data_IF_941569334184
#
_entry.id   IF_941569334184
#
_cell.length_a   1.000
_cell.length_b   1.000
_cell.length_c   1.000
_cell.angle_alpha   90.00
_cell.angle_beta   90.00
_cell.angle_gamma   90.00
#
_symmetry.space_group_name_H-M   'P 1'
#
loop_
_entity.id
_entity.type
_entity.pdbx_description
1 polymer ?
#
# COMPACT_ATOMS: atom_id res chain seq x y z
N UNK A 1 -30.62 -5.26 -54.92
CA UNK A 1 -29.55 -4.62 -55.18
C UNK A 1 -29.99 -3.51 -54.07
N UNK A 2 -29.76 -3.61 -52.84
CA UNK A 2 -30.23 -2.75 -51.97
C UNK A 2 -29.20 -1.21 -51.29
N UNK A 3 -29.73 -0.77 -50.88
CA UNK A 3 -28.92 0.89 -50.94
C UNK A 3 -27.46 0.15 -49.94
N UNK A 4 -26.33 1.51 -50.38
CA UNK A 4 -25.09 0.71 -49.48
C UNK A 4 -25.21 1.69 -48.55
N UNK A 5 -25.38 1.33 -47.22
CA UNK A 5 -25.23 2.40 -46.02
C UNK A 5 -23.70 2.86 -46.03
N UNK A 6 -24.09 4.54 -46.00
CA UNK A 6 -23.25 5.57 -46.55
C UNK A 6 -22.62 5.06 -44.89
N UNK A 7 -21.00 4.81 -44.50
CA UNK A 7 -19.88 4.71 -43.47
C UNK A 7 -20.21 6.58 -42.62
N UNK A 8 -20.18 6.30 -41.68
CA UNK A 8 -20.09 7.63 -41.13
C UNK A 8 -18.39 8.16 -40.96
N UNK A 9 -18.74 9.53 -41.82
CA UNK A 9 -17.27 10.00 -41.74
C UNK A 9 -16.64 10.09 -40.25
N UNK A 10 -15.52 10.97 -40.01
CA UNK A 10 -14.70 10.38 -38.73
C UNK A 10 -15.18 11.81 -37.83
N UNK A 11 -15.78 12.00 -36.88
CA UNK A 11 -15.59 12.64 -35.97
C UNK A 11 -14.54 13.81 -35.98
N UNK A 12 -14.80 14.89 -35.98
CA UNK A 12 -13.33 15.62 -36.01
C UNK A 12 -12.44 16.14 -34.98
N UNK A 13 -10.78 15.97 -35.84
CA UNK A 13 -10.16 16.63 -34.69
C UNK A 13 -9.77 17.51 -34.19
N UNK A 14 -10.83 18.80 -34.74
CA UNK A 14 -10.90 19.94 -33.92
C UNK A 14 -11.38 19.98 -32.64
N UNK A 15 -11.83 18.68 -31.92
CA UNK A 15 -12.66 19.17 -30.38
C UNK A 15 -11.43 18.98 -29.85
N UNK A 16 -10.69 18.10 -29.92
CA UNK A 16 -9.16 17.83 -28.82
C UNK A 16 -8.22 19.37 -28.64
N UNK A 17 -8.15 20.14 -30.06
CA UNK A 17 -7.47 21.18 -29.48
C UNK A 17 -7.63 21.98 -29.12
N UNK A 18 -8.93 22.50 -29.37
CA UNK A 18 -9.61 23.79 -27.69
C UNK A 18 -9.45 22.94 -26.31
N UNK A 19 -9.83 21.72 -26.16
CA UNK A 19 -9.22 20.64 -24.74
C UNK A 19 -7.99 21.38 -24.22
N UNK A 20 -6.78 20.93 -25.32
CA UNK A 20 -5.18 21.15 -25.21
C UNK A 20 -5.37 22.41 -24.87
N UNK A 21 -6.06 23.56 -25.17
CA UNK A 21 -5.62 24.82 -24.98
C UNK A 21 -5.77 25.24 -23.81
N UNK A 22 -6.76 24.66 -22.68
CA UNK A 22 -7.13 24.66 -21.13
C UNK A 22 -6.21 24.03 -20.34
N UNK A 23 -5.11 23.43 -20.44
CA UNK A 23 -4.06 22.84 -19.55
C UNK A 23 -3.57 23.40 -18.75
N UNK A 24 -3.74 23.22 -17.55
CA UNK A 24 -3.26 24.18 -16.41
C UNK A 24 -1.96 23.33 -15.87
N UNK A 25 -1.09 24.36 -15.69
CA UNK A 25 0.49 24.16 -15.42
C UNK A 25 0.58 22.55 -14.00
N UNK A 26 -0.45 22.58 -13.76
CA UNK A 26 -0.82 21.32 -13.08
C UNK A 26 -1.01 20.18 -14.07
N UNK A 27 -0.94 20.20 -14.94
CA UNK A 27 -1.81 18.79 -16.17
C UNK A 27 -0.41 18.77 -17.14
N UNK A 28 0.75 19.99 -16.99
CA UNK A 28 1.90 19.55 -17.90
C UNK A 28 2.21 18.65 -17.62
N UNK A 29 3.01 18.09 -19.40
CA UNK A 29 3.76 16.70 -18.95
C UNK A 29 2.56 15.55 -18.87
N UNK A 30 1.23 15.48 -18.96
CA UNK A 30 0.63 14.26 -19.24
C UNK A 30 0.42 14.13 -20.73
N UNK A 31 0.64 12.93 -21.30
CA UNK A 31 -0.27 12.64 -22.96
C UNK A 31 -1.35 12.56 -22.87
N UNK A 32 -2.21 12.84 -24.32
CA UNK A 32 -3.36 12.94 -24.21
C UNK A 32 -4.30 11.82 -23.81
N UNK A 33 -3.60 10.36 -24.14
CA UNK A 33 -4.34 9.45 -23.47
C UNK A 33 -4.44 9.33 -21.82
N UNK A 34 -3.59 9.77 -21.22
CA UNK A 34 -3.58 9.75 -19.52
C UNK A 34 -4.36 11.11 -19.18
N UNK A 35 -4.58 12.37 -20.09
CA UNK A 35 -5.96 13.16 -19.47
C UNK A 35 -6.91 12.33 -19.92
N UNK A 36 -7.20 11.95 -20.73
CA UNK A 36 -8.65 11.14 -21.60
C UNK A 36 -8.97 10.64 -20.04
N UNK A 37 -7.91 9.68 -19.70
CA UNK A 37 -8.27 8.41 -19.09
C UNK A 37 -8.08 9.05 -17.31
N UNK A 38 -7.38 10.41 -17.09
CA UNK A 38 -8.06 11.10 -15.64
C UNK A 38 -9.42 11.59 -15.77
N UNK A 39 -10.28 12.29 -16.62
CA UNK A 39 -11.22 12.49 -17.26
C UNK A 39 -12.13 11.37 -16.58
N UNK A 40 -12.16 10.30 -17.63
CA UNK A 40 -13.53 9.17 -17.56
C UNK A 40 -13.22 8.52 -16.46
N UNK A 41 -11.96 8.50 -15.96
CA UNK A 41 -11.61 7.11 -14.43
C UNK A 41 -11.90 8.36 -13.23
N UNK A 42 -11.03 9.24 -13.02
CA UNK A 42 -10.79 10.06 -12.03
C UNK A 42 -12.18 10.98 -11.89
N UNK A 43 -12.83 11.91 -12.77
CA UNK A 43 -13.68 12.72 -12.80
C UNK A 43 -12.82 14.00 -12.77
N UNK A 44 -11.62 13.95 -12.99
CA UNK A 44 -10.10 15.42 -13.04
C UNK A 44 -10.88 16.30 -14.11
N UNK A 45 -11.24 17.47 -13.79
CA UNK A 45 -12.19 18.45 -14.77
C UNK A 45 -11.31 19.55 -14.29
N UNK A 46 -10.81 19.82 -15.73
CA UNK A 46 -9.42 21.18 -15.51
C UNK A 46 -10.09 22.23 -15.19
N UNK A 47 -11.95 22.77 -16.00
CA UNK A 47 -12.58 23.82 -15.49
C UNK A 47 -12.73 24.20 -14.17
N UNK A 48 -12.75 23.11 -12.76
CA UNK A 48 -12.91 23.71 -11.71
C UNK A 48 -11.73 22.61 -10.84
N UNK A 49 -10.77 22.30 -11.28
CA UNK A 49 -9.53 21.97 -10.52
C UNK A 49 -9.01 22.64 -9.32
N UNK A 50 -8.90 24.24 -10.04
CA UNK A 50 -8.42 24.82 -8.61
C UNK A 50 -9.14 25.27 -7.86
N UNK A 51 -10.42 24.98 -7.64
CA UNK A 51 -11.63 25.01 -6.38
C UNK A 51 -11.48 23.65 -5.64
N UNK A 52 -11.49 22.32 -6.62
CA UNK A 52 -11.10 21.03 -5.60
C UNK A 52 -10.13 21.27 -4.87
N UNK A 53 -8.75 21.48 -5.30
CA UNK A 53 -7.54 21.88 -4.56
C UNK A 53 -8.31 23.09 -3.42
N UNK A 54 -8.91 24.10 -3.39
CA UNK A 54 -9.25 25.04 -2.48
C UNK A 54 -10.27 24.77 -1.23
N UNK A 55 -11.31 24.16 -1.75
CA UNK A 55 -11.74 23.18 -0.98
C UNK A 55 -10.93 21.57 0.05
N UNK A 56 -10.15 21.00 -0.38
CA UNK A 56 -9.57 20.52 0.59
C UNK A 56 -8.77 20.86 1.04
N UNK A 57 -7.67 22.37 0.59
CA UNK A 57 -7.63 23.46 1.61
C UNK A 57 -8.24 23.80 2.87
N UNK A 58 -9.18 23.99 2.31
CA UNK A 58 -9.96 24.98 3.23
C UNK A 58 -10.59 23.90 4.38
N UNK A 59 -10.59 22.43 4.18
CA UNK A 59 -11.11 21.59 5.56
C UNK A 59 -9.53 21.27 5.84
N UNK A 60 -8.21 21.68 6.00
CA UNK A 60 -7.02 21.67 6.71
C UNK A 60 -7.42 22.31 8.15
N UNK A 61 -8.09 23.26 8.11
CA UNK A 61 -8.13 24.01 9.19
C UNK A 61 -8.83 23.56 10.95
N UNK A 62 -10.11 22.14 9.73
CA UNK A 62 -10.88 21.60 10.82
C UNK A 62 -9.40 20.40 11.57
N UNK A 63 -8.66 20.02 11.49
CA UNK A 63 -8.12 19.28 11.96
C UNK A 63 -6.55 20.45 12.72
N UNK A 64 -6.74 21.09 13.66
CA UNK A 64 -5.44 21.69 14.12
C UNK A 64 -4.61 20.72 14.86
N UNK A 65 -4.99 19.39 15.39
CA UNK A 65 -4.00 18.44 16.05
C UNK A 65 -2.75 17.95 14.83
N UNK A 66 -3.17 18.00 13.51
CA UNK A 66 -2.18 17.28 12.53
C UNK A 66 -1.37 18.67 12.22
N UNK A 67 -0.15 18.30 11.75
CA UNK A 67 0.96 19.16 11.44
C UNK A 67 0.88 18.93 9.73
N UNK A 68 0.27 19.54 8.87
CA UNK A 68 0.45 19.69 7.20
C UNK A 68 1.22 20.53 6.92
N UNK A 69 2.62 19.45 6.57
CA UNK A 69 4.23 19.81 6.73
C UNK A 69 3.95 20.70 4.94
N UNK A 70 2.72 20.26 3.87
CA UNK A 70 2.89 20.40 2.38
C UNK A 70 1.66 20.66 2.17
N UNK A 71 1.39 21.80 1.10
CA UNK A 71 -0.32 22.05 0.92
C UNK A 71 -0.51 22.40 -0.59
N UNK A 72 0.99 22.58 -1.41
CA UNK A 72 0.86 23.07 -2.66
C UNK A 72 0.09 22.36 -3.50
N UNK A 73 -0.62 22.78 -4.68
CA UNK A 73 -1.70 22.54 -5.89
C UNK A 73 -1.23 20.95 -5.49
N UNK A 74 0.26 21.31 -6.05
CA UNK A 74 0.92 19.40 -6.97
C UNK A 74 0.56 18.65 -6.15
N UNK A 75 0.94 18.74 -4.70
CA UNK A 75 0.92 17.70 -3.37
C UNK A 75 -0.54 17.62 -3.29
N UNK A 76 -1.38 18.55 -3.04
CA UNK A 76 -3.08 17.78 -2.69
C UNK A 76 -3.88 17.36 -4.04
N UNK A 77 -2.97 17.29 -5.05
CA UNK A 77 -4.27 17.11 -6.70
C UNK A 77 -3.58 15.51 -6.14
N UNK A 78 -2.15 14.77 -6.14
CA UNK A 78 -2.25 13.73 -5.63
C UNK A 78 -3.20 12.92 -4.63
N UNK A 79 -4.06 13.51 -3.82
CA UNK A 79 -4.72 12.94 -3.01
C UNK A 79 -6.37 12.98 -3.98
N UNK A 80 -6.92 13.71 -4.18
CA UNK A 80 -7.59 14.40 -4.97
C UNK A 80 -7.74 12.96 -6.66
N UNK A 81 -6.66 12.67 -7.32
CA UNK A 81 -6.28 11.94 -8.02
C UNK A 81 -6.77 10.38 -7.64
N UNK A 82 -6.25 10.34 -6.38
CA UNK A 82 -6.46 8.72 -5.77
C UNK A 82 -7.73 8.57 -4.81
N UNK A 83 -8.60 9.87 -5.24
CA UNK A 83 -10.24 9.44 -4.35
C UNK A 83 -11.07 10.30 -5.51
N UNK A 84 -10.89 10.17 -7.18
CA UNK A 84 -11.24 10.47 -8.17
C UNK A 84 -11.95 11.57 -7.66
N UNK A 85 -11.39 12.61 -7.29
CA UNK A 85 -12.04 13.68 -6.61
C UNK A 85 -12.97 14.09 -5.80
N UNK A 86 -13.45 13.00 -5.19
CA UNK A 86 -14.26 13.18 -3.57
C UNK A 86 -13.36 14.31 -2.74
N UNK A 87 -13.85 15.63 -2.44
CA UNK A 87 -13.10 15.89 -1.68
C UNK A 87 -12.63 15.90 -0.13
N UNK A 88 -13.76 15.30 0.30
CA UNK A 88 -13.89 14.62 1.72
C UNK A 88 -13.27 13.44 1.66
N UNK A 89 -13.14 13.00 0.88
CA UNK A 89 -12.08 11.18 1.11
C UNK A 89 -10.51 12.19 0.58
N UNK A 90 -10.51 12.62 0.12
CA UNK A 90 -9.41 12.94 0.08
C UNK A 90 -8.61 13.86 0.90
N UNK A 91 -9.25 14.55 1.49
CA UNK A 91 -9.05 15.20 2.80
C UNK A 91 -8.56 14.01 3.86
N UNK A 92 -9.23 13.19 4.33
CA UNK A 92 -9.16 12.34 5.12
C UNK A 92 -8.11 11.46 4.95
N UNK A 93 -7.49 11.30 3.62
CA UNK A 93 -6.13 10.63 3.23
C UNK A 93 -5.36 11.40 3.59
N UNK A 94 -5.22 12.67 3.16
CA UNK A 94 -4.23 13.68 3.34
C UNK A 94 -3.83 13.82 5.06
N UNK A 95 -5.20 13.78 5.63
CA UNK A 95 -5.02 13.58 6.94
C UNK A 95 -3.76 13.09 7.53
N UNK A 96 -4.55 11.61 7.45
CA UNK A 96 -4.10 10.31 7.73
C UNK A 96 -2.07 9.99 7.01
N UNK A 97 -1.90 10.41 6.03
CA UNK A 97 -0.47 10.69 5.45
C UNK A 97 0.15 11.72 6.78
N UNK A 98 -0.31 12.45 6.86
CA UNK A 98 0.74 13.30 7.75
C UNK A 98 0.57 12.98 9.74
N UNK A 99 -0.96 12.26 9.90
CA UNK A 99 -0.61 11.57 11.39
C UNK A 99 0.24 10.87 11.02
N UNK A 100 0.14 9.77 10.24
CA UNK A 100 1.20 8.29 9.91
C UNK A 100 2.43 9.06 10.39
N UNK A 101 2.88 10.15 9.54
CA UNK A 101 4.43 10.39 9.80
C UNK A 101 4.31 10.91 11.12
N UNK A 102 3.86 12.18 11.66
CA UNK A 102 4.06 12.14 12.72
C UNK A 102 3.91 11.40 14.33
N UNK A 103 3.29 10.23 14.47
CA UNK A 103 3.13 9.29 14.52
C UNK A 103 4.42 8.30 14.85
N UNK A 104 5.04 8.16 13.67
CA UNK A 104 5.97 7.45 14.02
C UNK A 104 7.23 8.02 12.75
N UNK A 105 7.72 8.96 13.79
CA UNK A 105 8.98 9.74 13.23
C UNK A 105 10.53 9.18 13.48
N UNK A 106 10.39 8.59 14.05
CA UNK A 106 12.18 7.18 13.73
C UNK A 106 11.60 6.48 12.46
N UNK A 107 11.03 6.27 11.34
CA UNK A 107 10.59 6.11 10.21
C UNK A 107 11.46 7.24 9.71
N UNK A 108 10.37 8.40 9.84
CA UNK A 108 10.95 9.59 8.98
C UNK A 108 11.89 10.26 9.15
N UNK A 109 12.64 10.32 10.37
CA UNK A 109 13.68 10.93 10.75
C UNK A 109 14.83 10.36 9.54
N UNK A 110 15.92 11.45 9.17
CA UNK A 110 16.58 11.82 7.79
C UNK A 110 16.10 11.02 6.88
N UNK A 111 14.90 11.01 6.48
CA UNK A 111 14.37 10.31 5.20
C UNK A 111 14.62 10.46 4.03
N UNK A 112 15.73 10.68 3.47
CA UNK A 112 16.67 10.65 2.54
C UNK A 112 17.00 10.30 1.68
N UNK A 113 17.60 10.27 0.35
CA UNK A 113 18.47 8.70 -0.47
C UNK A 113 19.64 8.19 -0.33
N UNK A 114 20.23 9.52 0.85
CA UNK A 114 21.74 9.46 1.29
C UNK A 114 21.89 8.60 2.44
N UNK A 115 20.57 8.68 3.76
CA UNK A 115 20.41 8.08 4.73
C UNK A 115 21.51 6.92 4.72
N UNK A 116 22.45 6.12 5.03
CA UNK A 116 23.43 4.88 4.91
C UNK A 116 22.30 3.52 5.18
N UNK A 117 21.32 3.43 6.17
CA UNK A 117 20.43 2.25 5.68
C UNK A 117 19.32 2.18 4.10
N UNK A 118 18.73 3.25 3.82
CA UNK A 118 17.68 3.65 2.96
C UNK A 118 19.00 3.46 1.32
N UNK A 119 19.53 4.12 1.71
CA UNK A 119 20.81 4.16 0.64
C UNK A 119 21.12 2.29 0.20
N UNK A 120 21.90 1.28 1.14
CA UNK A 120 22.17 0.41 1.20
C UNK A 120 20.80 -0.43 0.82
N UNK A 121 20.07 -0.12 1.11
CA UNK A 121 18.80 -1.04 0.85
C UNK A 121 18.24 -0.95 -0.72
N UNK A 122 18.36 0.49 -1.57
CA UNK A 122 18.33 0.62 -2.37
C UNK A 122 19.58 0.07 -3.44
N UNK A 123 20.49 -0.09 -2.97
CA UNK A 123 21.81 -0.68 -4.13
C UNK A 123 21.47 -1.80 -3.88
N UNK A 124 20.82 -2.83 -2.48
CA UNK A 124 20.51 -3.92 -2.30
C UNK A 124 19.60 -4.46 -3.44
N UNK A 125 18.98 -3.63 -3.78
CA UNK A 125 17.39 -3.45 -4.93
C UNK A 125 16.14 -4.19 -3.69
N UNK A 126 16.22 -2.72 -2.73
CA UNK A 126 14.85 -2.94 -1.85
C UNK A 126 14.14 -1.56 -1.88
N UNK A 127 12.94 -1.38 -2.88
CA UNK A 127 12.81 -2.24 -4.17
C UNK A 127 13.67 -2.04 -5.29
N UNK A 128 13.45 -3.21 -6.06
CA UNK A 128 14.17 -2.82 -7.48
C UNK A 128 12.62 -2.06 -8.37
N UNK A 129 13.19 -1.36 -9.47
CA UNK A 129 12.39 -0.73 -10.04
C UNK A 129 12.74 -0.66 -11.39
N UNK A 130 11.74 -1.23 -11.76
CA UNK A 130 11.74 -1.41 -13.40
C UNK A 130 11.94 0.00 -14.63
N UNK A 131 12.67 -0.08 -15.37
CA UNK A 131 13.03 1.47 -15.99
C UNK A 131 11.75 1.30 -17.32
N UNK A 132 11.40 0.42 -17.76
CA UNK A 132 10.00 0.34 -18.46
C UNK A 132 8.75 0.23 -17.70
N UNK A 133 7.64 1.34 -18.16
CA UNK A 133 6.04 0.78 -17.83
C UNK A 133 5.21 -0.22 -18.05
N UNK A 134 4.40 -0.93 -17.60
CA UNK A 134 3.50 -2.13 -18.37
C UNK A 134 2.91 -1.16 -19.41
N UNK A 135 2.10 -2.47 -19.96
CA UNK A 135 1.07 -1.81 -21.15
C UNK A 135 -0.18 -1.08 -20.62
N UNK A 136 -0.37 -0.99 -19.59
CA UNK A 136 -1.23 0.05 -19.00
C UNK A 136 -0.66 1.88 -18.28
N UNK A 137 0.35 1.85 -18.85
CA UNK A 137 1.23 2.61 -18.02
C UNK A 137 1.55 2.89 -16.76
N UNK A 138 1.73 1.46 -15.99
CA UNK A 138 2.23 1.70 -14.61
C UNK A 138 3.65 1.16 -14.47
N UNK A 139 4.14 1.50 -13.08
CA UNK A 139 5.70 1.59 -12.72
C UNK A 139 5.48 0.31 -12.21
N UNK A 140 6.52 -0.70 -12.70
CA UNK A 140 6.59 -1.90 -12.02
C UNK A 140 8.24 -2.03 -10.62
N UNK A 141 7.41 -2.17 -9.25
CA UNK A 141 8.42 -2.40 -8.30
C UNK A 141 8.36 -4.37 -8.03
N UNK A 142 9.57 -4.15 -8.06
CA UNK A 142 9.69 -5.47 -7.61
C UNK A 142 10.36 -6.14 -6.32
N UNK A 143 10.54 -7.03 -5.15
CA UNK A 143 10.98 -7.29 -4.19
C UNK A 143 10.91 -8.82 -4.07
N UNK A 144 12.63 -9.02 -3.97
CA UNK A 144 12.74 -10.67 -3.95
C UNK A 144 12.97 -10.78 -2.47
N UNK A 145 12.24 -11.92 -2.36
CA UNK A 145 12.36 -12.04 -0.61
C UNK A 145 13.76 -12.66 0.31
N UNK A 146 13.61 -13.83 -0.98
CA UNK A 146 15.16 -14.60 -0.74
C UNK A 146 16.22 -13.57 -0.67
N UNK A 147 16.48 -12.40 -1.46
CA UNK A 147 17.99 -11.53 -1.25
C UNK A 147 18.14 -10.70 -0.06
N UNK A 148 16.91 -10.98 0.94
CA UNK A 148 16.94 -10.34 1.89
C UNK A 148 17.94 -10.73 3.40
N UNK A 149 19.45 -10.11 2.97
CA UNK A 149 20.14 -10.24 4.07
C UNK A 149 20.29 -9.68 5.31
N UNK A 150 19.34 -10.27 6.30
CA UNK A 150 19.12 -9.47 7.69
C UNK A 150 20.35 -8.88 8.28
N UNK A 151 21.73 -9.41 7.92
CA UNK A 151 22.99 -9.07 8.38
C UNK A 151 23.52 -7.42 8.01
N UNK A 152 22.87 -7.33 6.91
CA UNK A 152 23.08 -5.90 6.01
C UNK A 152 21.96 -4.96 6.46
N UNK A 153 20.88 -5.35 5.99
CA UNK A 153 19.33 -4.36 5.72
C UNK A 153 18.19 -5.07 7.03
N UNK A 154 17.90 -4.25 7.85
CA UNK A 154 17.15 -4.03 8.63
C UNK A 154 15.71 -4.24 8.05
N UNK A 155 14.61 -4.94 8.68
CA UNK A 155 13.44 -4.35 8.05
C UNK A 155 12.91 -3.21 7.52
N UNK A 156 13.20 -2.20 8.24
CA UNK A 156 12.97 -0.90 8.75
C UNK A 156 13.71 -0.50 7.70
N UNK A 157 14.75 -0.52 7.11
CA UNK A 157 15.84 0.36 6.25
C UNK A 157 14.78 -0.59 4.83
N UNK A 158 14.71 -1.39 4.92
CA UNK A 158 14.08 -1.81 3.62
C UNK A 158 12.88 -0.99 3.29
N UNK A 159 11.57 -0.99 4.59
CA UNK A 159 10.31 -0.26 4.38
C UNK A 159 10.66 1.32 4.68
N UNK A 160 11.48 1.68 5.09
CA UNK A 160 12.00 3.37 5.03
C UNK A 160 12.59 3.46 3.24
N UNK A 161 13.14 2.28 2.20
CA UNK A 161 13.45 3.02 1.44
C UNK A 161 12.52 2.35 -0.07
N UNK A 162 11.28 1.33 0.89
CA UNK A 162 10.06 1.53 -0.50
C UNK A 162 9.41 2.58 -0.41
N UNK A 163 9.42 3.39 0.76
CA UNK A 163 8.50 4.48 1.09
C UNK A 163 8.88 5.74 0.49
N UNK A 164 10.53 5.69 0.39
CA UNK A 164 10.72 6.34 -0.42
C UNK A 164 10.72 6.55 -1.70
N UNK A 165 10.99 5.02 -2.16
CA UNK A 165 10.73 5.13 -3.85
C UNK A 165 9.12 5.24 -4.06
N UNK A 166 8.47 5.18 -2.88
CA UNK A 166 6.92 5.78 -3.57
C UNK A 166 6.84 6.98 -3.34
N UNK A 167 7.28 7.49 -3.05
CA UNK A 167 7.54 9.27 -2.69
C UNK A 167 8.01 9.77 -3.58
N UNK A 168 9.16 9.14 -4.59
CA UNK A 168 9.68 10.41 -5.20
C UNK A 168 8.85 9.23 -6.61
N UNK A 169 8.33 8.27 -6.72
CA UNK A 169 7.87 8.17 -8.34
C UNK A 169 6.14 8.72 -7.97
N UNK A 170 5.59 8.97 -6.58
CA UNK A 170 3.79 9.83 -7.02
C UNK A 170 4.42 11.00 -7.80
N UNK A 171 5.76 11.69 -7.64
CA UNK A 171 6.03 12.57 -8.33
C UNK A 171 5.97 12.96 -9.79
N UNK A 172 5.76 11.79 -10.37
CA UNK A 172 5.14 12.09 -12.04
C UNK A 172 3.85 11.97 -11.95
N UNK A 173 3.32 12.84 -12.64
CA UNK A 173 2.00 13.01 -12.98
C UNK A 173 1.20 11.62 -13.90
N UNK A 174 2.39 11.10 -14.43
CA UNK A 174 1.35 10.16 -15.35
C UNK A 174 1.36 9.11 -14.82
N UNK A 175 2.02 8.67 -13.53
CA UNK A 175 2.40 7.61 -12.21
C UNK A 175 0.79 7.92 -11.15
N UNK A 176 0.59 9.19 -10.93
CA UNK A 176 -0.61 9.17 -9.74
C UNK A 176 -1.74 8.84 -10.88
N UNK A 177 -2.10 8.81 -12.25
CA UNK A 177 -3.32 8.38 -12.50
C UNK A 177 -3.31 6.80 -12.92
N UNK A 178 -1.74 6.66 -13.55
CA UNK A 178 -1.99 5.19 -14.18
C UNK A 178 -1.64 3.98 -12.76
N UNK A 179 -0.66 4.78 -11.61
CA UNK A 179 -0.38 4.22 -11.04
C UNK A 179 0.94 3.08 -10.33
N UNK A 180 0.64 1.87 -9.55
CA UNK A 180 1.78 1.06 -9.93
C UNK A 180 1.78 -0.17 -9.77
N UNK A 181 2.48 -1.33 -9.67
CA UNK A 181 2.41 -2.70 -9.30
C UNK A 181 3.78 -3.01 -8.56
N UNK A 182 3.15 -3.85 -7.20
CA UNK A 182 4.15 -4.62 -6.30
C UNK A 182 4.21 -5.79 -6.90
N UNK A 183 5.54 -6.26 -7.21
CA UNK A 183 6.03 -7.63 -7.41
C UNK A 183 6.87 -8.07 -6.26
N UNK A 184 6.16 -9.15 -5.50
CA UNK A 184 7.04 -10.04 -4.31
C UNK A 184 6.78 -10.96 -4.87
N UNK A 185 8.53 -11.63 -4.90
CA UNK A 185 9.06 -13.22 -4.91
C UNK A 185 8.94 -13.23 -3.70
N UNK A 186 8.66 -14.35 -3.20
CA UNK A 186 8.81 -15.19 -1.91
C UNK A 186 9.52 -16.56 -2.46
N UNK A 187 9.83 -16.92 -2.97
CA UNK A 187 10.39 -18.14 -3.43
C UNK A 187 11.83 -18.51 -2.99
N UNK A 188 12.01 -19.20 -1.93
CA UNK A 188 13.26 -19.12 -1.04
C UNK A 188 13.40 -18.45 0.37
N UNK A 189 11.94 -17.77 1.00
CA UNK A 189 11.72 -16.82 2.26
C UNK A 189 12.33 -17.94 2.65
N UNK A 190 13.29 -17.82 3.57
CA UNK A 190 13.34 -18.70 4.98
C UNK A 190 12.71 -18.54 5.95
N UNK A 191 13.02 -19.45 7.02
CA UNK A 191 12.37 -19.14 8.56
C UNK A 191 13.14 -17.96 9.15
N UNK A 192 14.66 -17.73 8.92
CA UNK A 192 15.30 -17.35 9.57
C UNK A 192 14.75 -15.68 8.65
N UNK A 193 14.33 -15.49 8.01
CA UNK A 193 13.86 -13.89 7.55
C UNK A 193 12.33 -14.00 8.12
N UNK A 194 11.64 -15.01 7.98
CA UNK A 194 10.59 -14.73 8.88
C UNK A 194 10.80 -14.20 10.11
N UNK A 195 11.25 -15.08 10.78
CA UNK A 195 11.53 -14.53 12.79
C UNK A 195 11.47 -13.42 12.73
N UNK A 196 11.76 -12.84 12.30
CA UNK A 196 12.45 -10.66 12.46
C UNK A 196 11.51 -10.40 11.72
N UNK A 197 10.31 -10.72 11.18
CA UNK A 197 8.96 -9.57 10.95
C UNK A 197 7.78 -9.79 12.29
N UNK A 198 7.65 -8.72 13.09
CA UNK A 198 7.17 -8.91 14.58
C UNK A 198 6.29 -8.27 14.09
N UNK A 199 4.67 -8.98 14.29
CA UNK A 199 3.49 -8.32 14.76
C UNK A 199 3.91 -6.59 14.33
N UNK A 200 4.30 -5.84 15.04
CA UNK A 200 4.65 -4.33 15.46
C UNK A 200 4.84 -4.02 13.83
N UNK A 201 6.09 -4.60 13.66
CA UNK A 201 6.64 -4.11 12.31
C UNK A 201 6.11 -3.89 11.22
N UNK A 202 5.09 -5.63 11.13
CA UNK A 202 4.44 -6.04 10.12
C UNK A 202 3.31 -4.54 9.87
N UNK A 203 2.04 -4.48 11.28
CA UNK A 203 1.52 -3.22 11.09
C UNK A 203 1.79 -2.16 10.89
N UNK A 204 3.53 -1.78 11.28
CA UNK A 204 3.84 -0.69 10.84
C UNK A 204 4.09 -0.58 9.37
N UNK A 205 4.53 -1.55 8.47
CA UNK A 205 4.32 -1.79 6.97
C UNK A 205 3.75 -1.70 6.32
N UNK A 206 2.00 -2.21 7.00
CA UNK A 206 0.78 -2.03 6.44
C UNK A 206 0.24 -0.74 6.53
N UNK A 207 0.27 -0.18 7.78
CA UNK A 207 -0.43 1.34 7.71
C UNK A 207 0.42 2.58 6.64
N UNK A 208 2.09 1.87 6.61
CA UNK A 208 3.06 2.97 6.07
C UNK A 208 2.65 2.88 4.50
N UNK A 209 2.23 1.20 4.05
CA UNK A 209 1.83 1.17 2.58
C UNK A 209 0.51 1.83 2.42
N UNK A 210 -0.40 1.05 3.47
CA UNK A 210 -2.21 1.18 2.72
C UNK A 210 -1.71 3.04 2.63
N UNK A 211 -1.19 3.56 3.67
CA UNK A 211 -1.69 5.26 3.38
C UNK A 211 -0.94 6.08 2.23
N UNK A 212 0.20 5.27 1.68
CA UNK A 212 0.80 5.65 0.26
C UNK A 212 0.26 5.41 -1.23
N UNK A 213 0.01 3.86 -1.14
CA UNK A 213 -0.18 3.46 -1.99
C UNK A 213 -1.72 3.45 -2.37
N UNK A 214 -2.44 3.74 -1.72
CA UNK A 214 -3.66 4.36 -1.49
C UNK A 214 -3.42 5.96 -1.62
N UNK A 215 -3.06 6.71 -1.77
CA UNK A 215 -2.51 8.05 -2.10
C UNK A 215 -2.66 7.90 -3.41
N UNK A 216 -2.14 6.80 -4.61
CA UNK A 216 -2.55 6.41 -5.82
C UNK A 216 -3.42 6.06 -6.43
N UNK A 217 -3.82 5.91 -7.46
CA UNK A 217 -4.41 5.06 -8.22
C UNK A 217 -3.53 3.51 -8.29
N UNK A 218 -3.43 2.90 -6.71
CA UNK A 218 -2.34 1.66 -7.29
C UNK A 218 -3.16 0.57 -7.23
N UNK A 219 -3.30 0.42 -9.07
CA UNK A 219 -4.23 -0.73 -9.48
C UNK A 219 -3.18 -2.32 -9.08
N UNK A 220 -2.86 -2.64 -7.84
CA UNK A 220 -2.42 -3.51 -7.15
C UNK A 220 -3.12 -4.75 -8.16
N UNK A 221 -2.82 -5.29 -9.34
CA UNK A 221 -2.88 -6.34 -9.79
C UNK A 221 -2.92 -7.53 -8.49
N UNK A 222 -4.21 -7.59 -8.04
CA UNK A 222 -4.20 -8.87 -7.02
C UNK A 222 -2.98 -8.48 -5.58
N UNK A 223 -3.43 -7.99 -4.73
CA UNK A 223 -2.81 -8.30 -3.48
C UNK A 223 -3.61 -9.64 -3.03
N UNK A 224 -3.09 -10.87 -3.68
CA UNK A 224 -2.70 -12.27 -2.95
C UNK A 224 -2.11 -11.93 -1.87
N UNK A 225 -1.56 -10.71 -1.28
CA UNK A 225 -0.68 -10.85 -0.49
C UNK A 225 -0.66 -10.45 0.80
N UNK A 226 -1.91 -9.94 1.33
CA UNK A 226 -2.68 -10.06 2.85
C UNK A 226 -3.04 -11.66 3.33
N UNK A 227 -3.76 -12.25 2.51
CA UNK A 227 -4.33 -13.35 3.10
C UNK A 227 -3.57 -14.29 3.39
N UNK A 228 -2.32 -14.77 1.98
CA UNK A 228 -1.15 -15.65 2.51
C UNK A 228 -0.38 -14.88 3.37
N UNK A 229 0.23 -13.59 3.72
CA UNK A 229 0.54 -13.34 4.57
C UNK A 229 0.56 -13.37 6.32
N UNK A 230 -0.57 -13.05 6.30
CA UNK A 230 -1.31 -13.73 7.73
C UNK A 230 -1.54 -15.40 7.99
N UNK A 231 -1.68 -15.93 6.54
CA UNK A 231 -1.56 -17.82 6.77
C UNK A 231 -0.70 -18.69 7.01
N UNK A 232 0.37 -17.98 6.14
CA UNK A 232 2.02 -18.40 6.05
C UNK A 232 2.97 -18.20 7.05
N UNK A 233 2.96 -16.56 7.21
CA UNK A 233 3.64 -16.15 8.40
C UNK A 233 3.26 -16.72 9.36
N UNK A 234 1.74 -16.42 9.97
CA UNK A 234 1.21 -17.07 10.93
C UNK A 234 1.18 -18.49 11.41
N UNK A 235 1.32 -19.39 9.96
CA UNK A 235 1.48 -21.06 9.82
C UNK A 235 2.80 -21.02 10.70
N UNK A 236 3.73 -20.54 10.28
CA UNK A 236 5.12 -20.50 10.43
C UNK A 236 5.54 -20.20 11.60
N UNK A 237 4.93 -18.51 12.50
CA UNK A 237 5.29 -18.55 14.00
C UNK A 237 4.54 -19.56 14.33
N UNK A 238 3.56 -20.19 14.39
CA UNK A 238 2.76 -20.78 15.38
C UNK A 238 3.16 -21.97 14.96
N UNK A 239 3.48 -22.91 14.22
CA UNK A 239 4.59 -23.86 14.26
C UNK A 239 5.57 -23.86 14.94
N UNK A 240 6.68 -22.92 14.82
CA UNK A 240 7.32 -22.79 15.57
C UNK A 240 7.09 -22.35 16.93
N UNK A 241 6.16 -22.35 17.54
CA UNK A 241 5.74 -21.86 18.84
C UNK A 241 5.53 -23.09 19.70
N UNK A 242 4.97 -23.77 18.56
CA UNK A 242 4.23 -25.79 18.97
C UNK A 242 5.71 -26.39 19.17
N UNK A 243 7.03 -26.20 18.58
CA UNK A 243 8.05 -26.95 18.81
C UNK A 243 8.66 -26.18 20.30
N UNK A 244 8.14 -25.63 20.70
CA UNK A 244 8.71 -24.95 21.96
C UNK A 244 7.96 -25.38 23.35
N UNK A 245 6.56 -25.79 22.82
CA UNK A 245 6.13 -26.62 23.45
C UNK A 245 5.63 -28.23 23.71
N UNK A 246 6.34 -28.51 22.62
CA UNK A 246 6.44 -30.29 22.10
C UNK A 246 7.66 -29.97 23.16
N UNK A 247 7.42 -30.52 24.49
CA UNK A 247 8.15 -31.28 25.36
C UNK A 247 7.35 -32.56 26.38
N UNK A 248 5.88 -32.77 25.19
CA UNK A 248 4.88 -33.15 25.89
C UNK A 248 4.65 -34.54 25.06
N UNK A 249 4.29 -35.63 24.62
CA UNK A 249 4.66 -36.51 23.60
C UNK A 249 2.71 -37.04 22.90
N UNK A 250 2.64 -35.44 22.46
CA UNK A 250 1.10 -35.52 21.88
C UNK A 250 1.02 -34.81 21.06
N UNK A 251 1.69 -35.07 19.95
CA UNK A 251 0.75 -34.39 18.68
C UNK A 251 1.80 -34.91 17.35
N UNK A 252 1.47 -36.09 16.52
CA UNK A 252 1.50 -36.06 15.09
C UNK A 252 0.73 -36.87 14.71
N UNK A 253 -0.31 -37.30 13.26
CA UNK A 253 0.36 -36.52 12.28
C UNK A 253 -1.03 -35.57 11.49
N UNK A 254 -0.45 -34.07 10.91
CA UNK A 254 -1.24 -33.71 9.96
C UNK A 254 -0.44 -33.13 9.11
N UNK A 255 0.02 -33.80 7.48
CA UNK A 255 -0.82 -33.39 6.56
C UNK A 255 0.12 -32.17 5.93
N UNK A 256 1.22 -32.39 5.42
CA UNK A 256 2.07 -31.68 4.07
C UNK A 256 0.80 -31.90 2.60
N UNK A 257 -0.09 -30.65 2.30
CA UNK A 257 -0.26 -30.61 1.18
C UNK A 257 -0.05 -29.21 0.28
N UNK A 258 0.51 -29.69 -1.07
CA UNK A 258 0.40 -29.31 -2.15
C UNK A 258 -0.45 -28.67 -2.66
N UNK A 259 -0.75 -27.49 -2.43
CA UNK A 259 -2.11 -26.97 -3.22
C UNK A 259 -1.75 -26.48 -4.62
N UNK A 260 -2.16 -26.80 -5.50
CA UNK A 260 -2.14 -25.99 -6.95
C UNK A 260 -3.71 -25.66 -7.00
N UNK A 261 -3.80 -24.35 -7.40
CA UNK A 261 -5.70 -23.89 -7.29
C UNK A 261 -6.47 -24.53 -8.17
N UNK A 262 -7.45 -24.57 -7.41
CA UNK A 262 -8.55 -24.34 -8.09
C UNK A 262 -9.76 -23.25 -7.17
N UNK A 263 -10.68 -22.67 -7.94
CA UNK A 263 -11.58 -21.29 -7.72
C UNK A 263 -12.79 -22.20 -7.19
N UNK A 264 -13.37 -21.91 -5.81
CA UNK A 264 -14.60 -21.29 -5.93
C UNK A 264 -15.44 -21.32 -4.46
N UNK A 265 -14.28 -21.66 -3.60
CA UNK A 265 -14.88 -21.67 -2.10
C UNK A 265 -14.27 -20.52 -1.12
N UNK A 266 -14.88 -19.25 -1.73
CA UNK A 266 -13.54 -18.11 -0.66
C UNK A 266 -14.42 -17.55 0.12
N UNK A 267 -15.74 -17.07 0.15
CA UNK A 267 -16.27 -16.47 1.14
C UNK A 267 -16.30 -16.39 2.91
N UNK A 268 -16.28 -17.68 2.78
CA UNK A 268 -17.13 -18.66 4.16
C UNK A 268 -16.30 -18.47 5.06
N UNK A 269 -14.35 -18.74 5.01
CA UNK A 269 -13.48 -18.62 5.62
C UNK A 269 -13.26 -17.59 5.94
N UNK A 270 -12.86 -16.17 5.41
CA UNK A 270 -12.61 -15.33 5.79
C UNK A 270 -13.48 -14.75 6.73
N UNK A 271 -14.86 -14.63 6.65
CA UNK A 271 -15.66 -14.41 7.52
C UNK A 271 -15.13 -15.14 9.39
N UNK A 272 -15.63 -16.86 9.33
CA UNK A 272 -14.68 -16.93 10.38
C UNK A 272 -13.56 -17.06 10.69
N UNK A 273 -12.47 -16.48 10.27
CA UNK A 273 -11.58 -16.06 10.68
C UNK A 273 -11.15 -14.69 11.18
N UNK A 274 -12.25 -13.61 11.09
CA UNK A 274 -12.19 -12.62 11.33
C UNK A 274 -12.79 -12.53 12.90
N UNK A 275 -13.70 -13.64 13.08
CA UNK A 275 -14.24 -13.71 14.11
C UNK A 275 -14.02 -14.14 15.36
N UNK A 276 -12.91 -15.05 14.71
CA UNK A 276 -12.27 -15.43 15.36
C UNK A 276 -10.76 -15.04 16.25
N UNK A 277 -10.29 -14.64 15.38
CA UNK A 277 -9.15 -13.00 16.14
C UNK A 277 -9.39 -12.05 17.36
N UNK A 278 -11.10 -12.14 17.07
CA UNK A 278 -11.89 -11.20 18.07
C UNK A 278 -12.02 -12.16 19.58
N UNK A 279 -12.27 -13.42 19.06
CA UNK A 279 -12.35 -14.14 20.22
C UNK A 279 -10.88 -14.66 20.77
N UNK A 280 -10.00 -14.67 19.95
CA UNK A 280 -8.33 -14.90 20.61
C UNK A 280 -7.56 -13.88 21.20
N UNK A 281 -8.19 -12.24 21.00
CA UNK A 281 -8.17 -10.83 21.44
C UNK A 281 -9.17 -10.88 22.80
N UNK A 282 -10.03 -11.32 22.87
CA UNK A 282 -10.90 -11.89 24.21
C UNK A 282 -10.50 -12.54 25.34
N UNK A 283 -10.03 -13.80 24.87
CA UNK A 283 -9.65 -14.84 25.59
C UNK A 283 -8.04 -14.38 26.10
N UNK A 284 -7.51 -13.84 25.38
CA UNK A 284 -6.02 -12.70 26.00
C UNK A 284 -6.36 -11.64 26.99
N UNK A 285 -7.24 -11.28 26.78
CA UNK A 285 -7.92 -9.91 27.96
C UNK A 285 -8.21 -10.76 29.02
N UNK A 286 -9.17 -11.83 28.84
CA UNK A 286 -9.38 -12.77 30.16
C UNK A 286 -7.93 -12.93 31.10
N UNK A 287 -7.74 -13.71 30.20
CA UNK A 287 -6.02 -14.33 30.74
C UNK A 287 -5.02 -13.54 31.44
N UNK A 288 -5.57 -12.26 30.82
CA UNK A 288 -4.45 -11.58 31.39
C UNK A 288 -5.01 -10.68 32.83
N UNK A 289 -6.25 -10.84 33.32
CA UNK A 289 -6.82 -10.30 34.15
C UNK A 289 -6.87 -11.59 35.53
N UNK A 290 -6.52 -12.57 34.92
CA UNK A 290 -6.89 -14.04 36.28
C UNK A 290 -5.26 -14.17 36.59
N UNK A 291 -3.91 -13.37 36.06
CA UNK A 291 -2.46 -13.59 35.59
C UNK A 291 -2.45 -12.59 36.93
N UNK A 292 -2.53 -11.83 37.01
CA UNK A 292 -2.53 -10.37 38.42
C UNK A 292 -3.51 -10.65 39.84
N UNK A 293 -4.45 -11.72 39.81
CA UNK A 293 -5.26 -12.06 41.05
C UNK A 293 -4.20 -12.86 41.82
N UNK A 294 -3.54 -14.10 41.20
CA UNK A 294 -2.59 -15.19 41.78
C UNK A 294 -0.82 -14.74 42.06
N UNK A 295 -0.81 -13.36 42.03
CA UNK A 295 0.56 -12.80 42.11
C UNK A 295 0.73 -12.20 43.91
N UNK A 296 -0.52 -12.18 44.27
CA UNK A 296 -0.85 -11.41 45.45
C UNK A 296 -0.76 -12.63 47.03
N UNK A 297 -0.88 -13.77 46.68
CA UNK A 297 -1.59 -14.75 47.83
C UNK A 297 -0.12 -15.64 47.86
N UNK A 298 1.19 -15.23 47.65
CA UNK A 298 2.36 -15.83 48.02
C UNK A 298 3.54 -15.21 48.86
N UNK A 299 2.88 -13.96 49.76
CA UNK A 299 3.72 -13.80 50.79
C UNK A 299 2.81 -13.29 51.52
N UNK A 300 2.96 -14.13 52.77
CA UNK A 300 2.00 -14.90 54.04
C UNK A 300 2.87 -15.60 55.14
#
# INVERSE_FOLDING_TARGET
MGPVSVLPKPQSISTWEGDLAKMTHLQAGLSPDTIEKARLELNENPDVLHQDIQQVRDMIITRPDIGFLRTDDAFILRFLRARKFHQADAFRLLAQYFQYRQLNLDMFKNFKADDPGIKRALIDGFPGVLENRDHYGRKILLLFAANWDQSRNSFTDILRAILLSLEVLIEDPELQINGFILIIDWSNFSFKQASKLTPSILKLAIEGLQVRLTATQCKCARLYFCLIFATEVLSVLWSGRRECELNSPVCAPYFYFSLSLNVCCFPLWAFIFINNIKLLLLRAHVSCQSNNEESLETFG
#
